data_IF_654678121575
#
_entry.id   IF_654678121575
#
_cell.length_a   1.000
_cell.length_b   1.000
_cell.length_c   1.000
_cell.angle_alpha   90.00
_cell.angle_beta   90.00
_cell.angle_gamma   90.00
#
_symmetry.space_group_name_H-M   'P 1'
#
loop_
_entity.id
_entity.type
_entity.pdbx_description
1 polymer ?
#
# COMPACT_ATOMS: atom_id res chain seq x y z
N UNK A 1 12.02 -13.26 -7.58
CA UNK A 1 11.97 -12.70 -6.31
C UNK A 1 11.74 -13.88 -5.38
N UNK A 2 11.34 -15.01 -5.74
CA UNK A 2 11.06 -16.57 -5.28
C UNK A 2 12.12 -16.61 -4.02
N UNK A 3 13.29 -16.76 -4.24
CA UNK A 3 14.91 -16.96 -3.15
C UNK A 3 14.56 -15.86 -2.03
N UNK A 4 14.26 -15.03 -2.35
CA UNK A 4 13.91 -14.34 -0.89
C UNK A 4 12.53 -14.37 -0.35
N UNK A 5 11.61 -15.07 -0.42
CA UNK A 5 10.16 -15.09 -0.14
C UNK A 5 11.36 -16.93 0.87
N UNK A 6 11.15 -17.72 0.20
CA UNK A 6 11.95 -19.12 0.58
C UNK A 6 12.91 -18.67 1.73
N UNK A 7 13.74 -17.47 1.82
CA UNK A 7 14.95 -17.22 3.09
C UNK A 7 13.71 -16.45 3.97
N UNK A 8 12.80 -15.86 3.89
CA UNK A 8 11.97 -15.23 4.65
C UNK A 8 11.11 -16.53 5.47
N UNK A 9 10.48 -17.34 5.02
CA UNK A 9 10.13 -18.84 5.71
C UNK A 9 11.07 -19.01 6.52
N UNK A 10 12.26 -19.19 6.69
CA UNK A 10 13.30 -19.52 7.47
C UNK A 10 13.40 -18.75 8.28
N UNK A 11 12.95 -17.64 8.88
CA UNK A 11 13.10 -16.44 9.41
C UNK A 11 12.03 -16.56 10.60
N UNK A 12 12.75 -15.87 12.14
CA UNK A 12 11.26 -16.25 13.00
C UNK A 12 10.59 -15.18 13.03
N UNK A 13 10.79 -13.85 12.64
CA UNK A 13 10.20 -12.36 12.17
C UNK A 13 10.11 -11.61 10.76
N UNK A 14 9.93 -12.79 9.96
CA UNK A 14 9.80 -12.32 8.23
C UNK A 14 8.48 -11.87 8.59
N UNK A 15 8.34 -11.13 7.53
CA UNK A 15 6.63 -10.89 7.20
C UNK A 15 5.66 -11.43 6.47
N UNK A 16 6.19 -12.89 6.35
CA UNK A 16 5.42 -13.81 5.76
C UNK A 16 5.76 -14.79 6.60
N UNK A 17 4.46 -15.36 6.98
CA UNK A 17 4.70 -16.54 8.09
C UNK A 17 3.59 -17.34 7.21
N UNK A 18 3.95 -18.90 6.87
CA UNK A 18 2.81 -19.71 6.00
C UNK A 18 3.13 -20.92 7.10
N UNK A 19 1.84 -21.15 7.62
CA UNK A 19 1.63 -22.35 8.64
C UNK A 19 0.54 -23.41 7.95
N UNK A 20 1.67 -24.79 7.09
CA UNK A 20 1.14 -25.93 6.72
C UNK A 20 0.30 -26.08 7.12
N UNK A 21 -0.89 -25.95 6.90
CA UNK A 21 -2.25 -26.68 7.12
C UNK A 21 -2.33 -28.78 6.24
N UNK A 22 -1.62 -28.98 5.51
CA UNK A 22 -1.91 -29.74 4.74
C UNK A 22 -3.32 -29.69 4.41
N UNK A 23 -3.69 -28.40 3.38
CA UNK A 23 -5.03 -28.04 2.43
C UNK A 23 -4.46 -27.68 1.52
N UNK A 24 -5.16 -28.59 0.58
CA UNK A 24 -4.99 -28.73 -0.85
C UNK A 24 -5.19 -27.09 -1.69
N UNK A 25 -6.26 -26.87 -1.32
CA UNK A 25 -6.32 -25.20 -1.93
C UNK A 25 -5.02 -24.15 -1.23
N UNK A 26 -4.41 -24.25 -0.22
CA UNK A 26 -3.23 -23.97 0.28
C UNK A 26 -1.84 -23.98 -0.46
N UNK A 27 -1.99 -25.08 -1.28
CA UNK A 27 -0.82 -25.72 -2.14
C UNK A 27 -1.32 -25.25 -3.78
N UNK A 28 -2.35 -25.22 -3.79
CA UNK A 28 -2.61 -24.22 -5.03
C UNK A 28 -2.43 -23.32 -5.26
N UNK A 29 -2.81 -22.54 -4.23
CA UNK A 29 -2.44 -20.92 -4.07
C UNK A 29 -1.01 -20.58 -4.07
N UNK A 30 -0.73 -21.14 -3.65
CA UNK A 30 1.39 -21.24 -3.12
C UNK A 30 1.96 -21.43 -4.74
N UNK A 31 1.02 -22.46 -5.40
CA UNK A 31 1.64 -22.64 -6.98
C UNK A 31 1.44 -21.99 -7.72
N UNK A 32 0.25 -21.23 -7.94
CA UNK A 32 -0.29 -19.99 -8.45
C UNK A 32 0.64 -18.85 -8.24
N UNK A 33 1.07 -18.77 -6.85
CA UNK A 33 1.72 -17.70 -6.90
C UNK A 33 2.94 -17.72 -7.33
N UNK A 34 3.88 -19.05 -7.20
CA UNK A 34 5.38 -18.95 -7.85
C UNK A 34 5.39 -18.64 -9.30
N UNK A 35 3.87 -18.74 -10.00
CA UNK A 35 3.96 -19.27 -11.28
C UNK A 35 3.54 -17.78 -11.50
N UNK A 36 2.79 -16.45 -11.28
CA UNK A 36 3.06 -15.26 -11.27
C UNK A 36 4.36 -14.36 -11.00
N UNK A 37 5.04 -15.06 -10.23
CA UNK A 37 6.54 -14.45 -9.91
C UNK A 37 7.50 -13.82 -11.29
N UNK A 38 6.99 -14.50 -12.30
CA UNK A 38 7.93 -13.87 -13.83
C UNK A 38 7.92 -12.63 -14.22
N UNK A 39 8.75 -11.84 -14.63
CA UNK A 39 8.69 -10.29 -15.25
C UNK A 39 7.64 -10.28 -16.20
N UNK A 40 6.99 -11.02 -16.76
CA UNK A 40 6.01 -10.96 -17.45
C UNK A 40 4.50 -10.24 -17.11
N UNK A 41 4.27 -11.99 -16.13
CA UNK A 41 3.01 -11.48 -15.20
C UNK A 41 3.19 -10.82 -14.21
N UNK A 42 4.55 -10.17 -14.03
CA UNK A 42 4.43 -9.21 -12.61
C UNK A 42 4.18 -7.69 -13.73
N UNK A 43 4.50 -7.31 -14.55
CA UNK A 43 3.78 -5.77 -15.37
C UNK A 43 2.31 -5.86 -15.78
N UNK A 44 2.14 -7.16 -15.96
CA UNK A 44 0.52 -7.26 -16.12
C UNK A 44 -0.33 -7.21 -15.00
N UNK A 45 0.17 -7.96 -14.03
CA UNK A 45 -0.83 -7.86 -12.55
C UNK A 45 -0.61 -6.37 -11.94
N UNK A 46 0.54 -5.52 -12.25
CA UNK A 46 0.89 -4.54 -11.57
C UNK A 46 0.22 -3.00 -12.38
N UNK A 47 -0.21 -3.29 -13.39
CA UNK A 47 -1.12 -2.21 -14.52
C UNK A 47 -2.32 -2.16 -13.64
N UNK A 48 -2.91 -4.17 -14.03
CA UNK A 48 -4.00 -4.03 -12.94
C UNK A 48 -4.52 -3.62 -11.68
N UNK A 49 -3.59 -3.86 -10.87
CA UNK A 49 -3.33 -3.70 -9.59
C UNK A 49 -3.57 -2.13 -9.59
N UNK A 50 -2.70 -1.51 -10.47
CA UNK A 50 -2.74 0.09 -9.80
C UNK A 50 -4.29 1.27 -10.48
N UNK A 51 -4.47 0.31 -12.01
CA UNK A 51 -5.57 0.58 -12.05
C UNK A 51 -7.00 0.18 -11.27
N UNK A 52 -7.14 -0.78 -10.40
CA UNK A 52 -8.27 -0.96 -9.13
C UNK A 52 -8.15 0.06 -8.22
N UNK A 53 -6.69 0.25 -7.89
CA UNK A 53 -6.31 1.60 -6.94
C UNK A 53 -7.04 2.51 -7.15
N UNK A 54 -6.96 3.04 -8.26
CA UNK A 54 -6.95 4.43 -8.36
C UNK A 54 -8.43 4.63 -8.47
N UNK A 55 -9.30 3.31 -9.59
CA UNK A 55 -10.44 3.11 -9.23
C UNK A 55 -10.90 3.35 -7.76
N UNK A 56 -10.24 2.33 -7.55
CA UNK A 56 -11.36 2.40 -5.99
C UNK A 56 -10.65 3.80 -4.84
N UNK A 57 -9.38 4.60 -5.06
CA UNK A 57 -9.53 6.01 -4.14
C UNK A 57 -11.02 6.76 -5.13
N UNK A 58 -10.93 6.90 -6.49
CA UNK A 58 -12.08 7.62 -6.58
C UNK A 58 -13.67 7.63 -5.82
N UNK A 59 -13.91 6.11 -6.01
CA UNK A 59 -15.20 5.57 -5.74
C UNK A 59 -14.78 6.17 -3.97
N UNK A 60 -13.91 5.92 -3.68
CA UNK A 60 -14.03 6.36 -1.64
C UNK A 60 -14.31 7.68 -1.75
N UNK A 61 -13.62 8.46 -2.64
CA UNK A 61 -13.76 9.98 -2.76
C UNK A 61 -15.19 10.86 -2.80
N UNK A 62 -15.46 9.93 -4.09
CA UNK A 62 -17.21 10.10 -4.23
C UNK A 62 -18.36 10.02 -3.03
N UNK A 63 -18.20 8.24 -2.22
CA UNK A 63 -18.81 7.90 -1.09
C UNK A 63 -18.44 9.29 -0.06
N UNK A 64 -17.62 9.56 0.16
CA UNK A 64 -17.36 10.48 1.28
C UNK A 64 -17.98 12.32 1.01
N UNK A 65 -17.71 12.51 -0.28
CA UNK A 65 -18.27 13.78 -0.61
C UNK A 65 -19.89 13.83 -0.83
N UNK A 66 -20.97 12.29 -1.05
CA UNK A 66 -22.47 11.85 -0.82
C UNK A 66 -22.70 11.93 0.19
N UNK A 67 -21.69 10.66 1.41
CA UNK A 67 -22.14 10.28 2.90
C UNK A 67 -21.96 11.41 3.93
N UNK A 68 -20.27 12.18 3.63
CA UNK A 68 -19.94 12.93 4.89
C UNK A 68 -19.48 12.14 5.76
N UNK A 69 -19.39 10.85 5.64
CA UNK A 69 -18.56 9.88 6.73
C UNK A 69 -17.36 10.12 7.26
N UNK A 70 -17.38 10.32 8.73
CA UNK A 70 -15.98 10.94 8.96
C UNK A 70 -15.42 9.75 10.05
N UNK A 71 -14.38 9.15 9.12
CA UNK A 71 -13.79 8.06 9.95
C UNK A 71 -11.67 8.25 10.43
N UNK A 72 -11.59 9.33 10.95
CA UNK A 72 -10.29 9.87 11.01
C UNK A 72 -9.86 9.96 10.03
N UNK A 73 -10.34 10.18 8.81
CA UNK A 73 -9.88 10.31 7.29
C UNK A 73 -8.82 11.12 6.83
N UNK A 74 -7.29 11.58 6.49
CA UNK A 74 -6.72 12.21 6.34
C UNK A 74 -6.05 12.00 4.97
N UNK A 75 -6.19 13.35 4.42
CA UNK A 75 -5.43 13.59 3.10
C UNK A 75 -3.86 14.15 2.89
N UNK A 76 -2.88 13.66 3.47
CA UNK A 76 -1.59 14.19 3.71
C UNK A 76 -0.53 13.57 3.00
N UNK A 77 -0.71 12.70 2.14
CA UNK A 77 -0.20 11.65 1.35
C UNK A 77 0.60 10.72 2.70
N UNK A 78 1.32 9.48 1.62
CA UNK A 78 2.54 8.74 2.52
C UNK A 78 3.98 9.40 2.02
N UNK A 79 4.57 9.07 3.14
CA UNK A 79 6.26 9.37 2.59
C UNK A 79 6.87 8.09 3.15
N UNK A 80 7.33 7.43 2.05
CA UNK A 80 8.43 6.74 2.20
C UNK A 80 9.56 6.89 2.83
N UNK A 81 10.35 6.35 3.79
CA UNK A 81 11.83 6.82 3.95
C UNK A 81 13.23 6.08 3.48
N UNK A 82 13.65 5.79 3.21
CA UNK A 82 15.12 5.18 2.65
C UNK A 82 16.08 5.41 3.63
N UNK A 83 16.71 4.61 4.57
CA UNK A 83 17.87 4.89 5.20
C UNK A 83 19.22 4.60 4.39
N UNK A 84 19.54 4.19 3.45
CA UNK A 84 20.62 3.74 2.62
C UNK A 84 20.65 4.46 1.13
N UNK A 85 21.48 4.78 0.76
CA UNK A 85 21.99 4.66 -1.47
C UNK A 85 21.06 3.87 -2.18
N UNK A 86 21.56 2.53 -1.45
CA UNK A 86 20.97 1.10 -1.91
C UNK A 86 19.43 1.08 -2.14
N UNK A 87 18.87 1.38 -0.99
CA UNK A 87 17.13 1.05 -0.81
C UNK A 87 16.70 2.40 -2.10
N UNK A 88 17.09 3.46 -2.36
CA UNK A 88 16.57 4.85 -2.60
C UNK A 88 17.03 4.49 -4.25
N UNK A 89 18.36 3.45 -4.59
CA UNK A 89 18.20 3.30 -5.65
C UNK A 89 17.83 1.74 -5.92
N UNK A 90 17.00 1.01 -5.41
CA UNK A 90 15.91 -0.07 -5.29
C UNK A 90 14.80 0.39 -5.81
N UNK A 91 14.50 1.68 -5.29
CA UNK A 91 12.87 2.40 -5.57
C UNK A 91 12.74 2.88 -7.11
N UNK A 92 14.00 2.80 -8.13
CA UNK A 92 13.78 3.37 -8.64
C UNK A 92 13.30 2.67 -10.10
N UNK A 93 12.99 1.03 -9.80
CA UNK A 93 11.84 0.35 -9.99
C UNK A 93 10.27 0.64 -9.99
N UNK A 94 9.50 0.92 -8.54
CA UNK A 94 8.72 1.51 -8.49
C UNK A 94 8.36 3.02 -8.92
N UNK A 95 9.11 3.64 -8.90
CA UNK A 95 9.45 4.78 -9.57
C UNK A 95 8.92 4.99 -11.01
N UNK A 96 9.68 4.42 -11.57
CA UNK A 96 9.36 3.96 -13.16
C UNK A 96 7.81 3.61 -13.22
N UNK A 97 7.54 2.51 -12.43
CA UNK A 97 5.70 2.41 -12.82
C UNK A 97 4.76 4.01 -11.78
N UNK A 98 5.20 4.19 -11.31
CA UNK A 98 4.52 5.71 -10.91
C UNK A 98 4.21 6.59 -12.18
N UNK A 99 5.44 6.53 -12.67
CA UNK A 99 5.74 7.56 -13.87
C UNK A 99 4.66 6.83 -14.79
N UNK A 100 5.11 5.72 -15.23
CA UNK A 100 4.19 5.03 -16.84
C UNK A 100 2.79 5.12 -16.22
N UNK A 101 2.52 4.77 -14.67
CA UNK A 101 0.61 5.28 -14.73
C UNK A 101 0.46 6.61 -14.18
N UNK A 102 0.89 7.24 -14.35
CA UNK A 102 0.69 8.82 -14.16
C UNK A 102 0.36 9.27 -12.89
N UNK A 103 0.70 8.43 -12.03
CA UNK A 103 0.66 8.80 -10.24
C UNK A 103 1.58 9.60 -9.76
N UNK A 104 0.86 10.56 -9.17
CA UNK A 104 2.15 12.00 -9.05
C UNK A 104 2.78 11.02 -7.50
N UNK A 105 4.01 11.51 -7.61
CA UNK A 105 4.98 11.41 -7.09
C UNK A 105 6.34 12.49 -6.54
N UNK A 106 6.92 12.38 -5.36
CA UNK A 106 8.18 13.87 -5.18
C UNK A 106 9.02 12.54 -4.17
N UNK A 107 10.21 12.82 -5.43
CA UNK A 107 11.58 12.38 -4.95
C UNK A 107 12.38 13.58 -3.73
N UNK A 108 12.58 13.00 -2.35
CA UNK A 108 12.58 14.33 -1.22
C UNK A 108 13.94 13.83 -0.72
N UNK A 109 14.79 14.88 -1.07
CA UNK A 109 16.05 14.80 -0.40
C UNK A 109 15.98 15.06 1.49
N UNK A 110 17.11 15.37 2.10
CA UNK A 110 16.75 15.47 3.70
C UNK A 110 16.07 16.83 3.77
N UNK A 111 16.36 18.00 3.14
CA UNK A 111 15.62 18.98 3.19
C UNK A 111 14.03 18.66 3.25
N UNK A 112 13.91 18.49 2.15
CA UNK A 112 12.35 18.10 1.37
C UNK A 112 11.99 17.30 3.02
N UNK A 113 12.75 15.88 3.25
CA UNK A 113 11.80 15.20 4.57
C UNK A 113 11.50 16.04 6.04
N UNK A 114 11.82 17.00 6.06
CA UNK A 114 11.86 18.01 7.51
C UNK A 114 11.25 18.89 7.18
N UNK A 115 10.96 19.16 5.53
CA UNK A 115 9.90 20.05 5.32
C UNK A 115 8.45 19.90 5.17
N UNK A 116 7.97 18.35 4.72
CA UNK A 116 7.07 17.51 4.60
C UNK A 116 6.50 16.85 5.85
N UNK A 117 7.53 16.88 6.64
CA UNK A 117 7.71 15.76 7.91
C UNK A 117 8.39 16.53 9.45
N UNK A 118 7.95 17.32 9.46
CA UNK A 118 8.87 18.78 10.80
C UNK A 118 9.24 17.57 11.89
N UNK A 119 8.48 16.87 12.42
CA UNK A 119 9.16 16.02 13.35
C UNK A 119 9.98 14.72 12.87
N UNK A 120 10.21 14.67 11.62
CA UNK A 120 11.81 13.52 11.46
C UNK A 120 12.93 14.96 11.14
N UNK A 121 12.89 16.26 11.42
CA UNK A 121 14.26 16.97 10.98
C UNK A 121 15.62 17.03 12.09
N UNK A 122 15.05 16.36 13.29
CA UNK A 122 16.19 16.32 13.88
C UNK A 122 17.18 14.68 13.86
N UNK A 123 16.22 14.29 13.03
CA UNK A 123 16.98 12.84 12.42
C UNK A 123 17.11 12.11 11.22
N UNK A 124 16.91 13.49 10.07
CA UNK A 124 17.03 13.27 8.62
C UNK A 124 18.91 13.09 8.16
N UNK A 125 19.22 13.26 8.68
CA UNK A 125 20.90 12.88 8.76
C UNK A 125 21.23 11.13 8.60
N UNK A 126 20.14 10.66 9.32
CA UNK A 126 20.10 9.17 9.36
C UNK A 126 19.54 8.49 7.89
N UNK A 127 19.14 9.17 6.82
CA UNK A 127 18.33 9.20 6.21
C UNK A 127 18.97 9.68 4.63
N UNK A 128 19.06 8.72 3.76
CA UNK A 128 19.27 8.94 1.79
C UNK A 128 18.39 9.63 1.36
N UNK A 129 17.01 9.48 1.74
CA UNK A 129 15.78 10.13 0.77
C UNK A 129 14.66 9.49 1.71
N UNK A 130 13.39 9.93 0.39
CA UNK A 130 12.07 9.52 0.95
C UNK A 130 11.64 9.80 -0.64
N UNK A 131 10.43 8.87 -0.58
CA UNK A 131 9.85 8.91 -1.86
C UNK A 131 8.08 8.93 -1.27
N UNK A 132 7.39 10.19 -1.56
CA UNK A 132 6.36 10.74 -1.52
C UNK A 132 5.55 10.61 -2.18
N UNK A 133 4.23 9.77 -2.10
CA UNK A 133 2.84 9.63 -2.97
C UNK A 133 2.05 10.86 -2.33
N UNK A 134 1.85 12.07 -3.17
CA UNK A 134 0.69 13.19 -2.14
C UNK A 134 -0.77 13.07 -1.91
N UNK A 135 -0.99 12.38 -2.66
CA UNK A 135 -2.49 12.17 -2.56
C UNK A 135 -2.88 10.52 -1.87
N UNK A 136 -1.94 9.98 -1.39
CA UNK A 136 -2.35 8.95 -0.48
C UNK A 136 -3.08 9.19 0.45
N UNK A 137 -4.16 8.57 1.42
CA UNK A 137 -4.74 8.73 2.46
C UNK A 137 -5.10 7.71 3.51
N UNK A 138 -5.05 8.27 4.37
CA UNK A 138 -5.11 7.25 5.80
C UNK A 138 -6.25 7.65 6.53
N UNK A 139 -6.66 6.34 7.02
CA UNK A 139 -8.09 7.15 8.25
C UNK A 139 -8.43 5.56 8.34
N UNK A 140 -9.25 5.47 9.73
CA UNK A 140 -9.53 4.15 10.22
C UNK A 140 -10.46 3.39 10.12
N UNK A 141 -10.32 2.09 9.62
CA UNK A 141 -11.09 1.04 8.83
C UNK A 141 -12.12 0.72 9.37
N UNK A 142 -11.91 0.40 10.91
CA UNK A 142 -13.01 -0.13 11.48
C UNK A 142 -14.23 0.94 11.67
N UNK A 143 -13.76 2.16 12.49
CA UNK A 143 -14.78 3.21 12.43
C UNK A 143 -15.52 3.38 11.10
N UNK A 144 -14.84 3.68 9.81
CA UNK A 144 -15.57 3.47 8.44
C UNK A 144 -16.85 2.52 8.36
N UNK A 145 -16.11 0.67 8.29
CA UNK A 145 -16.65 0.20 7.97
C UNK A 145 -17.95 0.26 9.11
N UNK A 146 -17.75 0.39 9.92
CA UNK A 146 -19.31 0.35 11.50
C UNK A 146 -20.26 1.09 10.40
N UNK A 147 -19.53 2.82 11.03
CA UNK A 147 -20.39 3.93 10.06
C UNK A 147 -21.15 3.62 9.02
N UNK A 148 -20.61 2.90 8.12
CA UNK A 148 -20.71 2.67 6.67
C UNK A 148 -22.54 1.34 7.15
N UNK A 149 -21.92 0.71 7.78
CA UNK A 149 -22.92 -0.39 7.86
C UNK A 149 -23.86 0.35 8.77
N UNK A 150 -23.92 1.47 9.33
CA UNK A 150 -25.11 1.85 10.60
C UNK A 150 -25.81 2.90 9.20
N UNK A 151 -25.45 3.47 8.71
CA UNK A 151 -25.78 4.14 6.79
C UNK A 151 -26.71 3.50 6.22
N UNK A 152 -26.15 2.43 5.63
CA UNK A 152 -26.77 1.32 5.19
C UNK A 152 -28.11 0.46 5.70
N UNK A 153 -28.06 0.56 7.09
CA UNK A 153 -29.21 -0.40 8.06
C UNK A 153 -30.01 1.02 7.48
N UNK A 154 -29.86 2.25 7.71
CA UNK A 154 -30.82 3.66 8.05
C UNK A 154 -31.78 3.53 6.50
N UNK A 155 -31.10 2.81 5.09
CA UNK A 155 -31.48 2.50 4.18
C UNK A 155 -32.02 1.18 3.88
N UNK A 156 -32.39 0.22 4.80
CA UNK A 156 -33.25 -0.67 5.48
C UNK A 156 -32.39 -2.01 4.63
N UNK A 157 -30.95 -1.84 4.78
CA UNK A 157 -30.32 -2.74 4.31
C UNK A 157 -30.29 -3.97 5.81
N UNK A 158 -30.17 -5.22 5.36
CA UNK A 158 -30.25 -6.55 6.39
C UNK A 158 -29.05 -6.69 6.45
N UNK A 159 -28.12 -6.68 7.99
CA UNK A 159 -27.29 -7.40 8.08
C UNK A 159 -27.14 -9.09 8.60
N UNK A 160 -26.83 -10.03 8.47
CA UNK A 160 -26.80 -11.16 8.51
C UNK A 160 -25.77 -11.94 9.01
N UNK A 161 -25.09 -11.89 10.43
CA UNK A 161 -23.71 -12.24 10.33
C UNK A 161 -23.55 -13.43 11.30
#
# INVERSE_FOLDING_TARGET
MPLKAIKWLLQKHAPLAIKLTGDVDQYLWMTQMLLNCTSARYAVNKERMVRLSEYSRDCLDELRAETGIAYEGRQLGTTQLFRTQAQLDNAAKDIAVLQQSGVPFELLDRAGIARVEPALAGVTGKLAGALRLPNDQTGDCQVFTTKLAEMARQLGVEFRF
#
